data_IF_800378402322
#
_entry.id   IF_800378402322
#
_cell.length_a   1.000
_cell.length_b   1.000
_cell.length_c   1.000
_cell.angle_alpha   90.00
_cell.angle_beta   90.00
_cell.angle_gamma   90.00
#
_symmetry.space_group_name_H-M   'P 1'
#
loop_
_entity.id
_entity.type
_entity.pdbx_description
1 polymer ?
#
# COMPACT_ATOMS: atom_id res chain seq x y z
N UNK A 1 -16.76 20.04 9.20
CA UNK A 1 -15.63 19.61 8.66
C UNK A 1 -15.65 17.99 8.23
N UNK A 2 -15.46 17.55 7.29
CA UNK A 2 -15.76 16.82 6.56
C UNK A 2 -15.26 15.11 6.74
N UNK A 3 -16.21 14.78 6.94
CA UNK A 3 -16.58 13.33 6.63
C UNK A 3 -15.19 12.00 6.92
N UNK A 4 -15.45 11.63 8.08
CA UNK A 4 -14.42 10.06 8.29
C UNK A 4 -14.30 9.39 7.45
N UNK A 5 -13.71 8.75 6.30
CA UNK A 5 -13.50 7.83 5.71
C UNK A 5 -12.94 6.81 6.50
N UNK A 6 -13.26 5.83 6.10
CA UNK A 6 -12.39 4.58 6.98
C UNK A 6 -10.86 5.07 6.80
N UNK A 7 -10.77 4.62 8.53
CA UNK A 7 -9.09 4.81 9.21
C UNK A 7 -8.51 4.23 7.59
N UNK A 8 -7.18 4.95 7.21
CA UNK A 8 -6.51 4.41 6.35
C UNK A 8 -4.96 4.16 6.89
N UNK A 9 -4.15 3.29 6.55
CA UNK A 9 -2.52 2.82 6.98
C UNK A 9 -1.64 4.79 6.15
N UNK A 10 -1.20 4.52 6.60
CA UNK A 10 0.73 5.30 6.04
C UNK A 10 0.17 5.44 4.52
N UNK A 11 0.15 3.54 4.13
CA UNK A 11 0.44 3.17 2.66
C UNK A 11 -1.08 3.65 2.24
N UNK A 12 -2.17 2.63 2.83
CA UNK A 12 -3.98 3.35 2.32
C UNK A 12 -3.88 4.93 1.99
N UNK A 13 -2.82 5.61 2.31
CA UNK A 13 -3.22 7.64 2.05
C UNK A 13 -1.93 7.80 1.48
N UNK A 14 -1.20 6.67 0.87
CA UNK A 14 -0.20 7.19 -0.04
C UNK A 14 -0.92 6.01 -1.47
N UNK A 15 -1.28 5.27 -1.41
CA UNK A 15 -2.04 5.22 -2.48
C UNK A 15 -3.17 5.86 -3.06
N UNK A 16 -4.21 6.48 -2.04
CA UNK A 16 -4.88 7.60 -2.09
C UNK A 16 -4.75 8.59 -2.56
N UNK A 17 -3.43 9.20 -2.31
CA UNK A 17 -2.74 10.43 -2.79
C UNK A 17 -2.41 10.51 -4.26
N UNK A 18 -1.89 9.33 -4.37
CA UNK A 18 -1.57 8.98 -6.09
C UNK A 18 -1.99 8.32 -7.08
N UNK A 19 -3.84 8.13 -6.31
CA UNK A 19 -4.58 7.40 -7.36
C UNK A 19 -4.37 6.06 -7.71
N UNK A 20 -3.84 5.48 -7.09
CA UNK A 20 -3.09 4.26 -6.80
C UNK A 20 -4.60 3.02 -6.55
N UNK A 21 -5.30 2.11 -7.43
CA UNK A 21 -6.64 1.29 -7.20
C UNK A 21 -5.54 0.24 -6.38
N UNK A 22 -6.44 -0.64 -5.34
CA UNK A 22 -5.58 -1.99 -4.66
C UNK A 22 -5.35 -3.11 -6.18
N UNK A 23 -6.33 -2.58 -7.10
CA UNK A 23 -6.49 -4.00 -8.60
C UNK A 23 -5.28 -3.01 -9.58
N UNK A 24 -4.94 -2.42 -9.26
CA UNK A 24 -3.45 -2.11 -9.92
C UNK A 24 -2.22 -2.50 -9.25
N UNK A 25 -2.12 -2.19 -8.17
CA UNK A 25 -1.21 -2.11 -7.35
C UNK A 25 -1.00 -4.20 -7.66
N UNK A 26 -2.09 -4.80 -6.93
CA UNK A 26 -2.08 -6.52 -7.30
C UNK A 26 -1.20 -6.68 -8.78
N UNK A 27 -2.26 -6.28 -9.55
CA UNK A 27 -1.52 -6.51 -11.13
C UNK A 27 0.41 -5.85 -10.85
N UNK A 28 0.36 -4.61 -10.53
CA UNK A 28 1.71 -4.90 -10.76
C UNK A 28 3.11 -5.33 -9.73
N UNK A 29 2.26 -5.97 -8.38
CA UNK A 29 2.84 -6.59 -7.77
C UNK A 29 2.91 -8.21 -7.06
N UNK A 30 1.76 -8.67 -7.89
CA UNK A 30 1.37 -10.09 -8.12
C UNK A 30 1.38 -10.16 -6.27
N UNK A 31 1.07 -8.99 -5.69
CA UNK A 31 0.16 -9.59 -3.86
C UNK A 31 -1.33 -9.91 -4.24
N UNK A 32 -1.50 -10.53 -3.57
CA UNK A 32 -3.01 -10.95 -3.11
C UNK A 32 -3.61 -9.80 -2.95
N UNK A 33 -4.98 -9.33 -3.42
CA UNK A 33 -5.73 -8.37 -3.08
C UNK A 33 -6.56 -8.05 -1.67
N UNK A 34 -6.65 -9.18 -1.12
CA UNK A 34 -6.57 -8.85 0.16
C UNK A 34 -5.80 -9.19 1.16
N UNK A 35 -4.77 -9.21 1.01
CA UNK A 35 -3.62 -8.90 1.71
C UNK A 35 -3.34 -6.99 1.60
N UNK A 36 -3.16 -6.66 0.38
CA UNK A 36 -3.06 -5.22 -0.20
C UNK A 36 -4.15 -4.30 0.84
N UNK A 37 -6.00 -5.25 0.78
CA UNK A 37 -6.75 -4.32 1.30
C UNK A 37 -6.54 -4.45 2.91
N UNK A 38 -5.94 -5.56 3.77
CA UNK A 38 -5.49 -5.56 4.99
C UNK A 38 -4.89 -4.15 5.37
N UNK A 39 -3.36 -4.81 4.82
CA UNK A 39 -2.33 -3.63 4.69
C UNK A 39 -2.83 -2.01 4.64
N UNK A 40 -3.87 -1.25 3.86
CA UNK A 40 -4.40 -0.52 3.28
C UNK A 40 -5.10 -0.01 4.58
N UNK A 41 -6.26 -0.48 5.42
CA UNK A 41 -6.69 -0.24 6.49
C UNK A 41 -6.14 -0.21 8.07
N UNK A 42 -5.02 -0.41 8.35
CA UNK A 42 -4.68 0.22 9.35
C UNK A 42 -2.89 -0.39 9.53
N UNK A 43 -2.58 0.99 10.08
CA UNK A 43 -0.88 0.67 10.21
C UNK A 43 -0.30 -0.58 11.55
N UNK A 44 -1.29 -1.10 12.09
CA UNK A 44 -0.86 -2.15 12.33
C UNK A 44 -0.99 -3.56 11.91
N UNK A 45 -1.21 -3.61 10.44
CA UNK A 45 -1.75 -4.66 9.38
C UNK A 45 -0.21 -4.06 8.75
N UNK A 46 0.73 -5.03 8.65
CA UNK A 46 2.06 -5.40 8.06
C UNK A 46 1.74 -6.34 6.91
N UNK A 47 2.28 -6.39 5.72
CA UNK A 47 2.84 -7.20 5.08
C UNK A 47 3.89 -7.74 5.60
N UNK A 48 4.22 -9.60 5.41
CA UNK A 48 5.65 -10.24 5.14
C UNK A 48 6.74 -9.69 4.70
N UNK A 49 7.71 -9.31 4.87
CA UNK A 49 8.77 -8.90 4.37
C UNK A 49 8.93 -9.09 2.48
N UNK A 50 8.52 -10.31 2.57
CA UNK A 50 8.46 -10.81 0.87
C UNK A 50 6.93 -9.58 0.33
N UNK A 51 5.91 -10.03 0.50
CA UNK A 51 5.26 -9.09 0.15
C UNK A 51 5.04 -7.32 0.18
N UNK A 52 5.77 -6.82 1.19
CA UNK A 52 6.01 -5.72 1.40
C UNK A 52 7.35 -5.34 0.36
N UNK A 53 8.45 -6.13 0.11
CA UNK A 53 9.51 -6.14 -1.52
C UNK A 53 8.87 -5.76 -2.58
N UNK A 54 7.99 -7.02 -3.04
CA UNK A 54 7.13 -7.06 -3.55
C UNK A 54 6.42 -5.96 -4.30
N UNK A 55 5.53 -5.52 -3.31
CA UNK A 55 5.05 -4.23 -3.38
C UNK A 55 5.86 -2.93 -3.59
N UNK A 56 6.81 -2.93 -2.36
CA UNK A 56 8.13 -1.44 -3.10
C UNK A 56 8.63 -1.48 -4.11
N UNK A 57 9.37 -2.96 -4.96
CA UNK A 57 9.35 -3.06 -5.54
C UNK A 57 8.63 -2.69 -7.24
N UNK A 58 7.57 -3.08 -6.85
CA UNK A 58 6.11 -2.56 -7.75
C UNK A 58 6.29 -0.93 -8.02
N UNK A 59 6.28 -0.33 -7.17
CA UNK A 59 6.15 1.03 -6.81
C UNK A 59 7.15 1.92 -7.35
N UNK A 60 8.46 1.37 -7.29
CA UNK A 60 9.76 1.97 -7.64
C UNK A 60 9.88 1.58 -9.07
N UNK A 61 9.08 0.47 -9.91
CA UNK A 61 9.52 0.47 -11.12
C UNK A 61 8.24 1.59 -12.01
N UNK A 62 7.15 1.66 -11.32
CA UNK A 62 6.38 2.67 -11.56
C UNK A 62 6.91 4.16 -10.90
N UNK A 63 8.25 4.32 -11.20
CA UNK A 63 8.53 5.76 -10.81
C UNK A 63 8.35 6.27 -9.30
N UNK A 64 7.90 5.59 -8.63
CA UNK A 64 7.80 6.32 -7.18
C UNK A 64 8.72 5.68 -6.03
N UNK A 65 9.54 6.82 -5.37
CA UNK A 65 10.71 6.92 -4.96
C UNK A 65 9.65 6.47 -3.18
N UNK A 66 10.20 5.49 -3.10
CA UNK A 66 9.42 4.78 -1.11
C UNK A 66 10.25 3.66 -1.00
N UNK A 67 10.29 3.19 0.12
CA UNK A 67 10.52 2.26 0.87
C UNK A 67 9.87 1.61 2.02
N UNK A 68 10.14 0.12 2.17
CA UNK A 68 9.05 -0.17 3.13
C UNK A 68 8.89 0.47 4.58
N UNK A 69 10.21 1.63 5.00
CA UNK A 69 10.00 1.79 6.69
C UNK A 69 9.04 3.13 6.37
N UNK A 70 9.00 4.18 5.13
CA UNK A 70 7.95 5.03 4.94
C UNK A 70 6.52 4.26 5.40
N UNK A 71 6.19 3.59 4.90
CA UNK A 71 4.87 2.64 5.74
C UNK A 71 4.82 1.80 6.90
N UNK A 72 5.60 1.22 7.09
CA UNK A 72 5.52 -0.21 7.90
C UNK A 72 6.70 -0.16 8.78
N UNK A 73 7.86 0.87 9.26
CA UNK A 73 8.43 0.74 10.35
C UNK A 73 7.91 2.20 11.12
#
# INVERSE_FOLDING_TARGET
>A
MFGLGKPLSKFGKFLKRNEITQTELKEWSGVNQNTISRITRSNENRPSLGNGQKIIRALKRKGYRVDFEDFWM
#
